data_IF_939649187820
#
_entry.id   IF_939649187820
#
_cell.length_a   1.000
_cell.length_b   1.000
_cell.length_c   1.000
_cell.angle_alpha   90.00
_cell.angle_beta   90.00
_cell.angle_gamma   90.00
#
_symmetry.space_group_name_H-M   'P 1'
#
loop_
_entity.id
_entity.type
_entity.pdbx_description
1 polymer ?
#
# COMPACT_ATOMS: atom_id res chain seq x y z
N UNK A 1 1.66 -16.15 3.06
CA UNK A 1 2.22 -15.96 2.19
C UNK A 1 2.72 -14.52 2.13
N UNK A 2 3.79 -13.82 1.71
CA UNK A 2 4.06 -12.70 1.46
C UNK A 2 3.45 -12.21 0.45
N UNK A 3 2.88 -10.52 0.25
CA UNK A 3 2.26 -9.77 -0.74
C UNK A 3 3.03 -9.49 -1.74
N UNK A 4 2.75 -9.55 -2.77
CA UNK A 4 3.91 -8.79 -3.98
C UNK A 4 3.56 -7.33 -4.12
N UNK A 5 4.78 -6.48 -4.72
CA UNK A 5 4.96 -5.46 -5.11
C UNK A 5 3.59 -5.23 -6.55
N UNK A 6 3.60 -5.86 -7.04
CA UNK A 6 2.50 -5.94 -8.38
C UNK A 6 1.15 -6.02 -7.77
N UNK A 7 0.70 -6.69 -6.73
CA UNK A 7 -0.50 -6.64 -6.05
C UNK A 7 -0.77 -5.46 -5.18
N UNK A 8 0.00 -5.23 -4.62
CA UNK A 8 0.13 -3.65 -3.60
C UNK A 8 0.01 -2.81 -4.80
N UNK A 9 0.47 -2.74 -6.00
CA UNK A 9 0.37 -1.51 -6.91
C UNK A 9 -1.06 -1.40 -7.67
N UNK A 10 -1.73 -2.67 -7.85
CA UNK A 10 -3.04 -2.62 -8.42
C UNK A 10 -4.32 -2.74 -7.38
N UNK A 11 -3.94 -3.36 -6.19
CA UNK A 11 -4.76 -2.27 -5.38
C UNK A 11 -5.04 -1.12 -5.02
N UNK A 12 -4.04 -0.63 -4.93
CA UNK A 12 -3.70 1.18 -4.63
C UNK A 12 -4.09 1.76 -6.29
N UNK A 13 -4.00 1.33 -7.02
CA UNK A 13 -4.34 1.98 -8.53
C UNK A 13 -6.04 1.72 -8.90
N UNK A 14 -6.64 0.01 -8.19
CA UNK A 14 -7.99 0.43 -8.62
C UNK A 14 -8.56 1.17 -7.13
N UNK A 15 -8.36 1.11 -6.26
CA UNK A 15 -8.69 2.30 -5.07
C UNK A 15 -8.69 3.85 -5.41
N UNK A 16 -7.56 4.21 -6.71
CA UNK A 16 -7.72 5.58 -6.59
C UNK A 16 -8.17 5.62 -7.84
N UNK A 17 -8.46 4.74 -8.74
CA UNK A 17 -9.17 4.52 -10.24
C UNK A 17 -8.26 5.55 -11.25
N UNK A 18 -6.68 4.75 -11.02
CA UNK A 18 -5.40 5.12 -11.84
C UNK A 18 -4.83 4.17 -12.32
N UNK A 19 -4.06 4.21 -13.51
CA UNK A 19 -3.30 3.14 -14.08
C UNK A 19 -2.33 3.00 -13.00
N UNK A 20 -1.90 1.53 -12.53
CA UNK A 20 -0.41 1.02 -11.74
C UNK A 20 0.80 1.20 -12.37
N UNK A 21 0.73 1.53 -13.55
CA UNK A 21 1.92 2.10 -14.35
C UNK A 21 2.15 3.69 -14.02
N UNK A 22 1.34 4.23 -13.78
CA UNK A 22 1.47 6.14 -13.49
C UNK A 22 1.66 5.96 -12.09
N UNK A 23 1.61 5.26 -10.79
CA UNK A 23 1.77 5.19 -9.94
C UNK A 23 3.66 4.63 -9.41
N UNK A 24 3.95 5.73 -9.30
CA UNK A 24 5.43 5.95 -9.07
C UNK A 24 5.99 5.22 -7.42
N UNK A 25 6.97 5.13 -6.61
CA UNK A 25 7.22 4.52 -5.81
C UNK A 25 7.42 5.94 -4.85
N UNK A 26 7.76 6.78 -5.06
CA UNK A 26 7.70 8.13 -4.69
C UNK A 26 6.52 9.29 -4.13
N UNK A 27 5.61 8.77 -5.27
CA UNK A 27 4.72 9.63 -5.15
C UNK A 27 3.61 9.42 -4.01
N UNK A 28 3.04 10.75 -3.36
CA UNK A 28 2.43 10.37 -2.30
C UNK A 28 0.88 10.04 -2.64
N UNK A 29 0.83 8.78 -2.00
CA UNK A 29 -0.78 8.85 -2.24
C UNK A 29 -1.99 9.43 -2.16
N UNK A 30 -1.91 10.15 -0.59
CA UNK A 30 -2.84 11.24 -0.26
C UNK A 30 -2.97 12.12 -1.61
N UNK A 31 -2.11 13.08 -2.43
CA UNK A 31 -2.47 13.90 -2.99
C UNK A 31 -2.89 13.41 -4.02
N UNK A 32 -3.12 12.09 -4.18
CA UNK A 32 -4.13 11.53 -5.40
C UNK A 32 -5.35 10.77 -4.95
N UNK A 33 -5.31 11.54 -3.54
CA UNK A 33 -6.97 11.52 -3.47
C UNK A 33 -6.82 10.10 -2.26
N UNK A 34 -5.82 9.52 -1.52
CA UNK A 34 -6.18 8.61 -0.87
C UNK A 34 -6.43 8.56 0.81
N UNK A 35 -7.90 8.46 1.41
CA UNK A 35 -7.74 8.98 2.68
C UNK A 35 -7.44 8.00 3.48
N UNK A 36 -7.77 7.99 5.07
CA UNK A 36 -7.05 7.37 6.17
C UNK A 36 -8.55 5.93 5.74
N UNK A 37 -9.42 6.04 6.07
CA UNK A 37 -10.60 5.25 5.58
C UNK A 37 -9.92 3.84 4.65
N UNK A 38 -9.74 4.36 3.41
CA UNK A 38 -8.80 3.52 2.57
C UNK A 38 -7.67 2.92 2.55
N UNK A 39 -7.25 3.27 4.02
CA UNK A 39 -5.94 2.67 4.45
C UNK A 39 -6.15 2.07 5.15
N UNK A 40 -7.23 2.22 5.58
CA UNK A 40 -7.58 1.29 7.01
C UNK A 40 -7.97 -0.01 6.17
N UNK A 41 -8.95 0.07 5.37
CA UNK A 41 -9.44 -1.00 4.27
C UNK A 41 -8.32 -2.08 3.38
N UNK A 42 -7.30 -0.97 3.41
CA UNK A 42 -5.97 -1.88 2.40
C UNK A 42 -6.05 -2.88 3.90
N UNK A 43 -5.08 -2.06 4.33
CA UNK A 43 -4.24 -2.86 5.49
C UNK A 43 -5.57 -3.56 6.64
N UNK A 44 -6.55 -3.84 6.31
CA UNK A 44 -7.41 -4.82 6.79
C UNK A 44 -7.03 -6.45 5.32
N UNK A 45 -7.37 -5.96 4.87
CA UNK A 45 -7.31 -6.90 2.87
C UNK A 45 -5.89 -7.36 3.15
N UNK A 46 -4.76 -6.88 3.56
CA UNK A 46 -3.27 -7.10 3.35
C UNK A 46 -3.04 -7.83 4.28
N UNK A 47 -3.92 -7.73 5.95
CA UNK A 47 -3.44 -8.43 6.84
C UNK A 47 -4.37 -9.81 6.55
N UNK A 48 -5.49 -9.91 6.33
CA UNK A 48 -6.08 -11.09 5.86
C UNK A 48 -5.26 -12.23 4.78
N UNK A 49 -4.38 -11.30 4.10
CA UNK A 49 -3.46 -12.14 2.82
C UNK A 49 -2.41 -12.72 3.48
N UNK A 50 -1.80 -12.09 4.77
CA UNK A 50 -1.04 -13.01 5.46
C UNK A 50 0.34 -11.90 5.88
N UNK A 51 0.10 -10.04 5.60
CA UNK A 51 0.32 -8.93 6.68
C UNK A 51 0.30 -9.23 8.15
N UNK A 52 0.11 -10.42 8.85
CA UNK A 52 -0.60 -10.04 9.97
C UNK A 52 0.34 -8.90 10.85
N UNK A 53 1.43 -8.43 11.46
CA UNK A 53 1.94 -7.36 11.61
C UNK A 53 1.78 -6.10 11.00
N UNK A 54 1.22 -5.94 9.67
CA UNK A 54 0.84 -4.65 9.45
C UNK A 54 0.02 -3.57 10.14
N UNK A 55 0.17 -2.49 10.60
CA UNK A 55 -0.62 -1.21 11.04
C UNK A 55 -0.45 -0.27 9.91
N UNK A 56 -2.31 0.44 10.66
CA UNK A 56 -2.08 1.60 9.96
C UNK A 56 -0.73 2.57 9.75
N UNK A 57 -0.42 2.97 10.97
CA UNK A 57 0.50 3.86 11.38
C UNK A 57 1.95 3.86 11.04
N UNK A 58 2.08 2.51 9.89
CA UNK A 58 3.50 1.94 9.42
C UNK A 58 3.16 2.88 7.87
N UNK A 59 1.97 2.13 7.59
CA UNK A 59 1.19 3.33 5.99
C UNK A 59 0.91 4.67 6.18
N UNK A 60 0.56 5.10 7.11
CA UNK A 60 -0.04 6.49 7.32
C UNK A 60 1.11 7.43 7.37
N UNK A 61 2.49 6.88 8.42
CA UNK A 61 3.45 7.82 7.97
C UNK A 61 4.15 8.23 6.90
N UNK A 62 3.98 7.32 6.32
CA UNK A 62 4.53 7.25 4.65
C UNK A 62 3.79 6.83 3.88
N UNK A 63 2.76 7.82 2.88
CA UNK A 63 1.88 7.06 2.49
C UNK A 63 2.59 7.25 0.70
N UNK A 64 3.20 6.46 0.62
CA UNK A 64 4.09 5.93 -0.67
C UNK A 64 3.93 4.92 -1.19
N UNK A 65 4.02 4.53 -2.47
CA UNK A 65 3.90 3.56 -2.45
C UNK A 65 5.39 2.45 -2.30
N UNK A 66 6.44 2.94 -2.68
CA UNK A 66 7.50 2.32 -2.18
C UNK A 66 7.77 1.98 -0.97
N UNK A 67 7.31 2.46 0.05
CA UNK A 67 7.23 2.04 1.42
C UNK A 67 5.89 1.43 1.84
N UNK A 68 5.29 0.92 1.20
CA UNK A 68 3.94 0.28 1.38
C UNK A 68 4.59 -1.39 1.10
N UNK A 69 5.05 -1.16 -0.25
CA UNK A 69 5.47 -2.25 -1.44
C UNK A 69 7.11 -2.73 0.14
N UNK A 70 7.68 -2.17 0.35
CA UNK A 70 9.14 -2.67 1.00
C UNK A 70 8.62 -3.05 2.38
N UNK A 71 7.42 -2.87 3.47
CA UNK A 71 6.47 -3.02 4.91
C UNK A 71 6.00 -4.69 4.24
N UNK A 72 5.50 -4.54 3.65
CA UNK A 72 4.32 -5.73 2.58
C UNK A 72 5.55 -6.61 2.76
N UNK A 73 6.61 -6.75 1.74
CA UNK A 73 6.98 -7.73 1.07
C UNK A 73 8.46 -8.21 2.15
N UNK A 74 8.28 -7.55 3.21
CA UNK A 74 9.45 -7.65 4.50
C UNK A 74 11.04 -7.44 4.11
N UNK A 75 10.92 -6.46 3.01
CA UNK A 75 12.55 -6.72 2.49
C UNK A 75 13.20 -5.45 3.54
N UNK A 76 12.98 -5.78 4.74
CA UNK A 76 14.15 -5.28 5.66
C UNK A 76 15.50 -5.03 4.98
N UNK A 77 16.17 -4.44 4.48
CA UNK A 77 17.76 -4.71 4.27
C UNK A 77 18.25 -4.46 5.72
#
# INVERSE_FOLDING_TARGET
>A
MSLTVEKIHADVAELLGCDPAELKPETDLTDLGLDSMRIMGLVEQWRTEGADTLEFADLAEQPTLGHWTRVLTGSTA
#
